data_IF_541502563757
#
_entry.id   IF_541502563757
#
_cell.length_a   1.000
_cell.length_b   1.000
_cell.length_c   1.000
_cell.angle_alpha   90.00
_cell.angle_beta   90.00
_cell.angle_gamma   90.00
#
_symmetry.space_group_name_H-M   'P 1'
#
loop_
_entity.id
_entity.type
_entity.pdbx_description
1 polymer ?
#
# COMPACT_ATOMS: atom_id res chain seq x y z
N UNK A 1 -19.98 29.85 -10.55
CA UNK A 1 -20.87 29.77 -11.08
C UNK A 1 -20.49 28.60 -11.81
N UNK A 2 -21.11 27.18 -11.45
CA UNK A 2 -20.69 25.87 -13.00
C UNK A 2 -22.04 26.09 -13.74
N UNK A 3 -21.65 25.61 -14.46
CA UNK A 3 -22.83 25.15 -15.82
C UNK A 3 -22.54 23.05 -15.52
N UNK A 4 -23.86 23.31 -15.09
CA UNK A 4 -23.95 21.34 -14.95
C UNK A 4 -24.42 21.28 -16.35
N UNK A 5 -24.11 20.42 -17.63
CA UNK A 5 -25.03 19.96 -18.50
C UNK A 5 -26.17 19.07 -18.72
N UNK A 6 -27.05 19.65 -19.13
CA UNK A 6 -28.58 19.00 -19.36
C UNK A 6 -28.94 17.53 -19.15
N UNK A 7 -29.52 16.78 -18.44
CA UNK A 7 -29.65 15.16 -19.00
C UNK A 7 -30.61 15.01 -19.97
N UNK A 8 -30.51 14.30 -21.15
CA UNK A 8 -31.72 14.38 -22.13
C UNK A 8 -32.27 15.14 -22.82
N UNK A 9 -31.41 15.89 -22.84
CA UNK A 9 -31.83 17.50 -24.05
C UNK A 9 -32.29 18.20 -23.16
N UNK A 10 -31.98 18.25 -21.60
CA UNK A 10 -32.77 19.60 -20.81
C UNK A 10 -31.37 20.64 -21.32
N UNK A 11 -31.61 22.03 -21.31
CA UNK A 11 -30.73 23.62 -20.98
C UNK A 11 -29.99 23.02 -19.95
N UNK A 12 -28.60 23.12 -20.07
CA UNK A 12 -27.50 23.39 -19.04
C UNK A 12 -28.19 24.16 -17.94
N UNK A 13 -27.81 24.03 -16.38
CA UNK A 13 -28.41 24.20 -14.99
C UNK A 13 -26.87 25.41 -14.85
N UNK A 14 -27.49 26.59 -13.93
CA UNK A 14 -25.79 27.12 -13.49
C UNK A 14 -26.41 27.08 -11.98
N UNK A 15 -25.11 26.41 -11.35
CA UNK A 15 -25.11 26.42 -9.89
C UNK A 15 -24.17 27.26 -9.40
N UNK A 16 -24.18 27.62 -7.78
CA UNK A 16 -22.95 27.75 -7.52
C UNK A 16 -21.84 27.12 -7.11
N UNK A 17 -20.54 27.46 -7.17
CA UNK A 17 -19.57 26.03 -6.67
C UNK A 17 -19.79 25.75 -5.47
N UNK A 18 -20.44 27.03 -4.31
CA UNK A 18 -20.71 26.91 -3.38
C UNK A 18 -21.66 25.90 -2.98
N UNK A 19 -22.37 25.72 -3.67
CA UNK A 19 -23.36 24.69 -2.95
C UNK A 19 -23.94 23.90 -4.06
N UNK A 20 -22.57 23.72 -4.94
CA UNK A 20 -22.36 22.21 -5.24
C UNK A 20 -20.82 21.52 -4.02
N UNK A 21 -20.41 21.99 -3.45
CA UNK A 21 -19.28 21.60 -2.76
C UNK A 21 -19.90 21.19 -1.16
N UNK A 22 -21.28 22.06 -1.10
CA UNK A 22 -22.09 21.63 0.05
C UNK A 22 -22.81 20.15 -0.43
N UNK A 23 -22.87 19.60 -1.33
CA UNK A 23 -23.83 18.75 -1.95
C UNK A 23 -23.00 17.52 -1.93
N UNK A 24 -21.62 17.78 -2.31
CA UNK A 24 -20.42 16.86 -2.40
C UNK A 24 -20.33 16.55 -1.07
N UNK A 25 -19.80 17.24 0.00
CA UNK A 25 -19.35 17.05 1.14
C UNK A 25 -20.78 16.08 1.81
N UNK A 26 -22.18 16.86 1.88
CA UNK A 26 -23.23 15.93 2.83
C UNK A 26 -23.23 14.66 2.13
N UNK A 27 -22.63 14.06 0.63
CA UNK A 27 -22.76 12.55 0.64
C UNK A 27 -21.49 11.87 0.75
N UNK A 28 -20.01 13.05 0.66
CA UNK A 28 -19.29 11.64 1.27
C UNK A 28 -19.14 12.06 2.53
N UNK A 29 -19.80 12.70 3.55
CA UNK A 29 -20.05 13.00 5.11
C UNK A 29 -20.62 11.28 4.95
N UNK A 30 -21.88 11.29 4.53
CA UNK A 30 -22.96 10.23 4.93
C UNK A 30 -22.08 8.76 4.32
N UNK A 31 -20.98 9.03 2.96
CA UNK A 31 -20.61 7.87 2.86
C UNK A 31 -19.46 7.32 4.34
N UNK A 32 -18.94 8.37 4.94
CA UNK A 32 -17.71 8.01 5.80
C UNK A 32 -18.75 7.92 6.63
N UNK A 33 -19.75 8.36 7.25
CA UNK A 33 -20.68 7.78 8.47
C UNK A 33 -21.01 6.07 8.69
N UNK A 34 -21.15 5.85 6.74
CA UNK A 34 -21.73 4.33 6.76
C UNK A 34 -20.27 3.23 7.27
N UNK A 35 -18.86 4.07 6.95
CA UNK A 35 -18.04 3.27 6.64
C UNK A 35 -17.40 3.00 8.02
N UNK A 36 -17.38 4.45 8.91
CA UNK A 36 -17.32 4.33 10.67
C UNK A 36 -18.23 3.23 11.24
N UNK A 37 -19.81 3.58 10.91
CA UNK A 37 -20.65 2.41 11.46
C UNK A 37 -19.92 0.97 11.37
N UNK A 38 -19.81 0.22 9.62
CA UNK A 38 -19.50 -0.72 9.82
C UNK A 38 -18.09 -1.36 10.25
N UNK A 39 -17.24 -0.52 10.27
CA UNK A 39 -16.08 -0.37 10.65
C UNK A 39 -16.40 -0.90 12.69
N UNK A 40 -17.39 -0.15 12.99
CA UNK A 40 -17.64 -0.69 14.71
C UNK A 40 -18.09 -2.31 14.41
N UNK A 41 -19.18 -1.91 13.93
CA UNK A 41 -19.99 -3.40 13.90
C UNK A 41 -19.19 -4.70 13.89
N UNK A 42 -18.01 -4.50 12.56
CA UNK A 42 -16.96 -5.42 12.97
C UNK A 42 -16.35 -5.77 14.12
N UNK A 43 -15.98 -5.05 15.31
CA UNK A 43 -15.44 -5.18 16.24
C UNK A 43 -14.34 -4.82 16.02
N UNK A 44 -13.46 -4.78 15.08
CA UNK A 44 -11.87 -4.29 15.06
C UNK A 44 -11.19 -3.17 15.01
N UNK A 45 -12.90 -1.63 15.35
CA UNK A 45 -12.12 -0.31 15.30
C UNK A 45 -10.42 0.08 16.24
N UNK A 46 -11.02 -0.71 17.31
CA UNK A 46 -9.58 -0.26 18.45
C UNK A 46 -8.30 -1.03 17.64
N UNK A 47 -8.51 -1.90 16.77
CA UNK A 47 -7.53 -2.94 16.12
C UNK A 47 -6.49 -2.11 15.07
N UNK A 48 -7.52 -0.87 14.41
CA UNK A 48 -6.61 -0.06 13.12
C UNK A 48 -5.96 0.54 13.39
N UNK A 49 -4.68 0.62 14.02
CA UNK A 49 -3.59 1.37 14.13
C UNK A 49 -2.86 1.98 12.94
N UNK A 50 -2.94 1.36 11.96
CA UNK A 50 -2.81 1.98 10.52
C UNK A 50 -3.55 2.98 9.88
N UNK A 51 -4.73 3.01 10.42
CA UNK A 51 -5.65 4.02 9.82
C UNK A 51 -6.57 3.60 8.63
N UNK A 52 -6.60 4.94 8.02
CA UNK A 52 -7.73 4.18 7.12
C UNK A 52 -6.90 4.98 5.70
N UNK A 53 -7.32 4.13 4.70
CA UNK A 53 -6.57 4.43 3.44
C UNK A 53 -7.06 4.15 2.74
N UNK A 54 -8.13 5.97 1.98
CA UNK A 54 -8.93 5.79 0.62
C UNK A 54 -8.03 5.97 -0.92
N UNK A 55 -8.64 5.73 -1.46
CA UNK A 55 -8.34 5.34 -2.96
C UNK A 55 -9.22 5.24 -4.12
N UNK A 56 -8.67 5.05 -5.20
CA UNK A 56 -9.89 5.31 -6.71
C UNK A 56 -10.01 6.93 -6.64
N UNK A 57 -10.86 7.39 -7.77
CA UNK A 57 -11.10 8.42 -8.22
C UNK A 57 -11.27 9.47 -7.03
N UNK A 58 -12.51 8.85 -6.50
CA UNK A 58 -12.68 9.58 -4.89
C UNK A 58 -11.66 10.34 -4.67
N UNK A 59 -10.67 9.33 -4.36
CA UNK A 59 -9.52 9.82 -3.45
C UNK A 59 -8.69 11.40 -3.61
N UNK A 60 -9.45 11.48 -4.94
CA UNK A 60 -8.93 12.68 -5.82
C UNK A 60 -9.38 14.04 -4.93
N UNK A 61 -10.27 14.20 -4.06
CA UNK A 61 -11.43 14.95 -3.55
C UNK A 61 -10.82 15.79 -2.90
N UNK A 62 -10.34 16.89 -3.13
CA UNK A 62 -9.53 18.09 -1.99
C UNK A 62 -10.30 17.93 -0.75
N UNK A 63 -9.37 17.74 0.31
CA UNK A 63 -9.63 17.37 1.77
C UNK A 63 -10.16 16.31 2.37
N UNK A 64 -10.74 15.14 1.34
CA UNK A 64 -11.10 14.21 1.73
C UNK A 64 -10.67 13.39 3.08
N UNK A 65 -9.04 13.33 2.99
CA UNK A 65 -8.48 12.61 4.27
C UNK A 65 -8.93 13.61 5.13
N UNK A 66 -8.85 15.15 5.23
CA UNK A 66 -9.26 15.37 6.26
C UNK A 66 -10.71 15.04 6.92
N UNK A 67 -11.86 15.12 6.26
CA UNK A 67 -13.14 14.81 6.25
C UNK A 67 -13.48 13.34 6.89
N UNK A 68 -12.77 12.35 6.07
CA UNK A 68 -12.53 11.00 6.64
C UNK A 68 -11.76 10.62 8.13
N UNK A 69 -10.82 11.88 8.16
CA UNK A 69 -10.27 11.82 9.77
C UNK A 69 -11.26 12.52 11.23
N UNK A 70 -12.03 13.62 10.61
CA UNK A 70 -13.08 14.04 11.15
C UNK A 70 -14.54 13.54 11.52
N UNK A 71 -14.63 12.25 10.34
CA UNK A 71 -16.23 11.92 10.58
C UNK A 71 -15.65 10.57 11.54
N UNK A 72 -14.56 10.00 11.34
CA UNK A 72 -14.00 8.25 12.13
C UNK A 72 -13.18 8.58 12.79
N UNK A 73 -12.59 9.73 13.24
CA UNK A 73 -11.56 9.81 14.50
C UNK A 73 -10.97 8.85 14.15
N UNK A 74 -10.23 8.13 13.01
CA UNK A 74 -9.11 8.06 12.85
C UNK A 74 -7.95 8.37 11.61
N UNK A 75 -6.60 8.14 11.83
CA UNK A 75 -6.06 8.83 10.54
C UNK A 75 -6.32 8.22 9.25
N UNK A 76 -6.61 9.42 8.64
CA UNK A 76 -6.64 8.87 7.19
C UNK A 76 -5.54 9.18 5.98
N UNK A 77 -5.27 8.46 5.15
CA UNK A 77 -4.21 8.28 4.03
C UNK A 77 -4.81 8.37 2.86
N UNK A 78 -4.41 9.12 1.21
CA UNK A 78 -4.14 8.59 0.48
C UNK A 78 -3.29 7.30 -0.22
N UNK A 79 -4.08 6.24 -0.42
CA UNK A 79 -3.10 4.82 -1.01
C UNK A 79 -2.98 5.08 -2.69
N UNK A 80 -2.17 5.13 -2.82
CA UNK A 80 -0.97 4.80 -4.70
C UNK A 80 -1.29 3.16 -4.94
N UNK A 81 -1.80 3.01 -6.06
CA UNK A 81 -1.12 1.57 -6.51
C UNK A 81 0.59 1.63 -7.21
N UNK A 82 0.86 1.62 -6.26
CA UNK A 82 3.00 1.49 -6.86
C UNK A 82 3.84 0.56 -6.20
N UNK A 83 2.63 -0.56 -5.17
CA UNK A 83 3.53 -1.97 -4.96
C UNK A 83 3.76 -2.34 -6.04
N UNK A 84 2.95 -2.90 -7.28
CA UNK A 84 2.84 -4.38 -8.30
C UNK A 84 3.47 -3.12 -9.63
N UNK A 85 3.48 -2.31 -9.52
CA UNK A 85 3.95 -1.61 -10.96
C UNK A 85 5.75 -1.50 -11.21
N UNK A 86 5.94 -1.84 -11.94
CA UNK A 86 7.35 -2.11 -12.62
C UNK A 86 7.70 -0.46 -12.56
N UNK A 87 8.78 0.16 -12.64
CA UNK A 87 9.38 1.32 -13.14
C UNK A 87 8.61 1.38 -14.64
N UNK A 88 7.81 2.47 -14.48
CA UNK A 88 7.06 2.80 -15.56
C UNK A 88 7.43 4.51 -15.95
N UNK A 89 7.54 4.75 -17.37
CA UNK A 89 7.47 6.20 -17.47
C UNK A 89 6.23 6.63 -17.52
N UNK A 90 5.05 6.26 -17.06
CA UNK A 90 4.02 6.27 -17.12
C UNK A 90 3.57 6.80 -15.81
N UNK A 91 3.73 7.95 -15.25
CA UNK A 91 3.12 8.37 -13.83
C UNK A 91 1.67 8.50 -13.78
N UNK A 92 1.00 9.03 -14.45
CA UNK A 92 -0.26 8.50 -14.34
C UNK A 92 -1.04 7.27 -14.09
N UNK A 93 -0.22 5.95 -14.33
CA UNK A 93 -0.81 5.07 -13.23
C UNK A 93 -0.74 4.52 -12.23
N UNK A 94 0.59 5.88 -11.45
CA UNK A 94 0.18 5.73 -10.40
C UNK A 94 -1.18 6.36 -9.42
N UNK A 95 -1.48 7.36 -10.10
CA UNK A 95 -2.77 8.20 -9.71
C UNK A 95 -4.13 7.20 -8.98
N UNK A 96 -4.62 6.85 -7.92
CA UNK A 96 -5.49 6.40 -7.16
C UNK A 96 -6.23 5.81 -7.80
N UNK A 97 -6.79 6.68 -8.87
CA UNK A 97 -8.19 6.93 -9.73
C UNK A 97 -7.69 4.87 -10.85
N UNK A 98 -6.34 4.71 -10.73
CA UNK A 98 -6.08 3.00 -11.01
C UNK A 98 -6.11 2.06 -10.45
N UNK A 99 -6.46 2.39 -9.11
CA UNK A 99 -6.12 1.36 -8.53
C UNK A 99 -7.24 -0.21 -8.58
N UNK A 100 -8.11 0.24 -9.09
CA UNK A 100 -8.99 -1.06 -9.09
C UNK A 100 -8.96 -1.68 -10.32
N UNK A 101 -8.37 -0.98 -11.48
CA UNK A 101 -8.15 -1.48 -12.88
C UNK A 101 -6.82 -2.32 -12.84
N UNK A 102 -5.62 -2.05 -11.84
CA UNK A 102 -4.36 -2.40 -11.16
C UNK A 102 -4.46 -3.63 -10.50
N UNK A 103 -5.41 -3.66 -9.18
CA UNK A 103 -5.80 -4.17 -8.74
C UNK A 103 -6.80 -5.76 -9.36
N UNK A 104 -6.98 -5.50 -10.66
CA UNK A 104 -8.18 -6.40 -11.22
C UNK A 104 -6.77 -7.26 -12.42
N UNK A 105 -5.90 -6.64 -12.40
CA UNK A 105 -4.72 -7.12 -13.60
C UNK A 105 -3.79 -7.80 -12.86
N UNK A 106 -3.57 -7.68 -11.30
CA UNK A 106 -2.80 -8.34 -10.13
C UNK A 106 -3.59 -9.21 -10.11
N UNK A 107 -4.79 -9.27 -9.52
CA UNK A 107 -5.30 -10.72 -9.55
C UNK A 107 -5.70 -11.75 -10.73
N UNK A 108 -5.91 -11.02 -11.67
CA UNK A 108 -5.93 -11.79 -13.24
C UNK A 108 -4.79 -12.44 -13.15
N UNK A 109 -3.66 -11.52 -13.26
CA UNK A 109 -2.31 -12.79 -13.41
C UNK A 109 -2.09 -13.84 -12.32
N UNK A 110 -2.60 -13.17 -10.79
CA UNK A 110 -2.05 -14.63 -9.95
C UNK A 110 -3.06 -15.48 -10.12
N UNK A 111 -4.29 -15.34 -10.81
CA UNK A 111 -5.28 -16.45 -11.28
C UNK A 111 -4.63 -17.52 -12.26
N UNK A 112 -4.11 -16.74 -13.63
CA UNK A 112 -3.90 -17.75 -14.34
C UNK A 112 -2.81 -18.39 -14.14
N UNK A 113 -1.65 -17.44 -13.46
CA UNK A 113 -0.65 -18.71 -12.67
C UNK A 113 -1.10 -19.73 -11.95
N UNK A 114 -1.65 -19.61 -11.26
CA UNK A 114 -2.39 -20.18 -10.35
C UNK A 114 -2.85 -21.88 -11.16
N UNK A 115 -4.05 -21.29 -12.03
CA UNK A 115 -4.02 -22.42 -13.12
C UNK A 115 -3.14 -22.76 -14.12
N UNK A 116 -2.27 -22.70 -14.67
CA UNK A 116 -1.11 -22.43 -14.91
C UNK A 116 -0.27 -24.05 -13.78
N UNK A 117 -0.10 -23.61 -12.95
CA UNK A 117 0.26 -24.82 -12.29
C UNK A 117 -0.58 -26.03 -11.76
N UNK A 118 -1.87 -25.43 -11.69
CA UNK A 118 -2.79 -27.08 -11.15
C UNK A 118 -2.87 -27.79 -12.58
N UNK A 119 -2.27 -26.93 -14.04
CA UNK A 119 -2.62 -28.06 -15.35
C UNK A 119 -1.28 -28.45 -15.76
N UNK A 120 -0.39 -28.32 -14.89
CA UNK A 120 1.09 -28.62 -14.72
C UNK A 120 1.86 -27.86 -16.06
N UNK A 121 1.48 -27.20 -16.52
CA UNK A 121 1.70 -26.27 -17.76
C UNK A 121 3.61 -25.69 -17.31
N UNK A 122 3.01 -25.02 -16.29
CA UNK A 122 4.75 -24.67 -16.33
C UNK A 122 5.19 -25.80 -14.61
N UNK A 123 6.23 -26.16 -14.87
CA UNK A 123 6.87 -26.39 -13.99
C UNK A 123 7.43 -25.55 -13.25
N UNK A 124 7.72 -24.94 -11.82
CA UNK A 124 7.98 -24.27 -11.17
C UNK A 124 9.34 -23.83 -11.59
N UNK A 125 9.53 -22.97 -12.15
CA UNK A 125 10.62 -22.01 -11.64
C UNK A 125 10.60 -21.66 -10.57
N UNK A 126 11.30 -22.54 -9.80
CA UNK A 126 11.15 -21.62 -8.02
C UNK A 126 12.16 -20.96 -8.78
N UNK A 127 12.17 -19.48 -8.48
CA UNK A 127 12.99 -18.33 -8.24
C UNK A 127 13.70 -18.94 -7.01
N UNK A 128 14.96 -19.43 -7.39
CA UNK A 128 15.87 -19.94 -6.35
C UNK A 128 16.64 -19.19 -5.54
N UNK A 129 15.10 -18.26 -5.00
CA UNK A 129 16.20 -17.62 -3.53
C UNK A 129 17.02 -18.55 -3.10
N UNK A 130 18.11 -17.92 -3.11
CA UNK A 130 19.10 -18.71 -2.43
C UNK A 130 19.14 -19.22 -0.96
N UNK A 131 19.18 -20.49 -1.28
CA UNK A 131 18.77 -21.24 0.97
C UNK A 131 19.11 -19.93 1.53
N UNK A 132 18.55 -19.22 2.26
CA UNK A 132 19.21 -18.51 3.64
C UNK A 132 20.40 -19.10 4.44
N UNK A 133 21.24 -18.85 4.11
CA UNK A 133 22.46 -19.89 4.48
C UNK A 133 22.07 -20.16 6.16
N UNK A 134 22.13 -21.38 5.87
CA UNK A 134 21.93 -22.68 7.15
C UNK A 134 22.99 -22.36 8.52
N UNK A 135 22.09 -21.62 9.53
CA UNK A 135 22.42 -21.12 10.95
C UNK A 135 23.46 -21.92 11.21
N UNK A 136 24.16 -22.82 10.80
CA UNK A 136 25.62 -23.63 11.46
C UNK A 136 26.84 -22.61 9.93
N UNK A 137 26.56 -22.72 9.26
CA UNK A 137 27.40 -21.69 8.63
C UNK A 137 27.78 -20.44 8.84
N UNK A 138 27.10 -19.75 9.57
CA UNK A 138 27.01 -18.58 10.40
C UNK A 138 27.83 -18.56 11.58
N UNK A 139 27.63 -19.75 12.06
CA UNK A 139 28.57 -20.27 13.45
C UNK A 139 29.62 -20.32 12.92
N UNK A 140 30.23 -21.06 12.36
CA UNK A 140 31.41 -21.38 11.36
C UNK A 140 32.45 -19.98 10.91
N UNK A 141 31.71 -19.12 10.72
CA UNK A 141 32.27 -18.18 10.09
C UNK A 141 32.73 -17.05 11.31
N UNK A 142 31.56 -17.23 12.23
CA UNK A 142 32.11 -16.57 13.63
C UNK A 142 33.05 -17.11 14.22
N UNK A 143 32.77 -18.26 14.55
CA UNK A 143 33.91 -19.22 15.07
C UNK A 143 35.44 -18.54 14.46
N UNK A 144 35.91 -18.48 13.36
CA UNK A 144 36.76 -18.32 12.48
C UNK A 144 37.18 -16.69 12.42
N UNK A 145 36.12 -16.26 12.85
CA UNK A 145 36.21 -14.65 12.53
C UNK A 145 36.68 -14.17 14.39
N UNK A 146 35.65 -14.92 15.40
CA UNK A 146 36.58 -15.42 17.11
C UNK A 146 37.73 -16.10 16.80
N UNK A 147 38.34 -16.61 16.74
CA UNK A 147 39.29 -17.46 16.59
C UNK A 147 40.85 -16.35 15.76
N UNK A 148 40.36 -15.71 15.08
CA UNK A 148 41.52 -14.83 14.46
C UNK A 148 41.68 -13.33 15.42
N UNK A 149 40.20 -12.78 16.20
CA UNK A 149 40.63 -11.94 16.53
C UNK A 149 41.63 -12.28 17.98
N UNK A 150 41.49 -13.17 18.37
CA UNK A 150 41.90 -13.74 19.63
C UNK A 150 43.41 -14.07 19.18
N UNK A 151 44.04 -14.61 18.02
CA UNK A 151 45.53 -14.87 17.73
C UNK A 151 45.69 -13.18 17.34
N UNK A 152 45.14 -12.40 17.45
CA UNK A 152 45.93 -10.66 17.25
C UNK A 152 45.68 -9.85 18.21
N UNK A 153 45.06 -10.97 19.27
CA UNK A 153 45.02 -10.35 20.57
C UNK A 153 46.37 -10.65 21.69
N UNK A 154 46.60 -12.13 21.52
CA UNK A 154 47.85 -12.65 21.69
C UNK A 154 49.11 -12.08 20.80
N UNK A 155 49.06 -11.77 19.91
CA UNK A 155 50.43 -11.08 19.43
C UNK A 155 50.84 -9.62 20.37
N UNK A 156 49.77 -9.36 20.27
CA UNK A 156 50.68 -7.90 21.10
C UNK A 156 51.25 -7.99 22.83
N UNK A 157 51.37 -8.67 22.97
CA UNK A 157 51.36 -9.36 24.42
C UNK A 157 53.51 -9.33 24.55
N UNK A 158 54.01 -9.04 23.60
CA UNK A 158 55.47 -9.27 23.29
C UNK A 158 55.79 -7.88 23.83
N UNK A 159 56.57 -7.20 24.67
CA UNK A 159 57.95 -6.51 24.56
C UNK A 159 57.15 -5.05 25.70
N UNK A 160 56.89 -5.09 26.83
CA UNK A 160 57.10 -4.41 27.39
C UNK A 160 58.48 -4.18 28.55
N UNK A 161 59.67 -4.89 28.46
CA UNK A 161 60.64 -4.56 29.18
C UNK A 161 62.14 -4.44 28.79
N UNK A 162 62.30 -3.04 28.47
CA UNK A 162 63.48 -2.62 28.25
C UNK A 162 64.06 -1.05 28.90
#
# INVERSE_FOLDING_TARGET
IVSIPGLRGREPKEISIKNLAHIVQARVEEMMEHMAYETKCSGYEKRLIGGIVVTGGGAQLRYINHLTQYVTGADARTGFPTEHLADTPIEDLKMPMYSTAIGLIVVGFNELERKALSEGIVKSKSTSTKPAPKFDEKMTFLKGWLKKGKEWLEEEDVDFND
#
